data_IF_512154646382
#
_entry.id   IF_512154646382
#
_cell.length_a   1.000
_cell.length_b   1.000
_cell.length_c   1.000
_cell.angle_alpha   90.00
_cell.angle_beta   90.00
_cell.angle_gamma   90.00
#
_symmetry.space_group_name_H-M   'P 1'
#
loop_
_entity.id
_entity.type
_entity.pdbx_description
1 polymer ?
#
# COMPACT_ATOMS: atom_id res chain seq x y z
N UNK A 1 -25.82 -7.24 -3.51
CA UNK A 1 -24.56 -7.08 -3.30
C UNK A 1 -23.72 -8.05 -2.94
N UNK A 2 -22.62 -8.39 -3.99
CA UNK A 2 -21.75 -9.68 -4.00
C UNK A 2 -20.90 -9.17 -2.89
N UNK A 3 -20.63 -10.10 -1.89
CA UNK A 3 -19.41 -10.28 -1.04
C UNK A 3 -18.46 -10.28 -1.78
N UNK A 4 -17.26 -9.27 -2.47
CA UNK A 4 -15.85 -9.88 -2.70
C UNK A 4 -15.57 -10.73 -1.69
N UNK A 5 -14.70 -11.64 -1.81
CA UNK A 5 -14.45 -12.83 -1.21
C UNK A 5 -12.96 -11.77 -0.41
N UNK A 6 -12.77 -11.40 0.82
CA UNK A 6 -11.74 -10.85 1.39
C UNK A 6 -10.69 -11.39 1.16
N UNK A 7 -10.02 -10.93 0.44
CA UNK A 7 -8.61 -11.36 -0.40
C UNK A 7 -7.76 -11.63 0.41
N UNK A 8 -7.31 -11.87 0.84
CA UNK A 8 -5.66 -11.98 1.73
C UNK A 8 -4.55 -11.73 0.73
N UNK A 9 -4.11 -10.28 1.43
CA UNK A 9 -2.57 -10.23 1.15
C UNK A 9 -1.60 -10.97 1.40
N UNK A 10 -0.74 -11.63 0.41
CA UNK A 10 0.39 -12.45 1.14
C UNK A 10 1.26 -11.47 1.08
N UNK A 11 2.25 -11.66 2.05
CA UNK A 11 3.61 -10.49 2.56
C UNK A 11 4.17 -10.59 1.47
N UNK A 12 4.75 -11.74 0.85
CA UNK A 12 5.43 -11.70 -0.54
C UNK A 12 5.24 -10.69 -1.68
N UNK A 13 3.69 -10.87 -1.88
CA UNK A 13 3.11 -9.79 -2.44
C UNK A 13 2.53 -8.77 -2.15
N UNK A 14 2.70 -8.30 -0.64
CA UNK A 14 2.66 -7.17 -0.33
C UNK A 14 4.29 -6.28 -0.83
N UNK A 15 4.98 -6.93 -0.46
CA UNK A 15 6.67 -6.66 -0.69
C UNK A 15 7.08 -6.19 -2.17
N UNK A 16 6.25 -6.78 -3.11
CA UNK A 16 5.96 -7.00 -4.16
C UNK A 16 5.55 -4.94 -5.34
N UNK A 17 4.37 -5.62 -4.32
CA UNK A 17 3.57 -4.29 -4.67
C UNK A 17 4.25 -2.67 -4.17
N UNK A 18 4.88 -2.80 -3.16
CA UNK A 18 5.78 -1.98 -2.19
C UNK A 18 7.12 -1.47 -3.04
N UNK A 19 7.34 -2.17 -3.21
CA UNK A 19 8.84 -2.14 -4.32
C UNK A 19 8.41 -0.98 -5.96
N UNK A 20 7.40 -1.54 -6.51
CA UNK A 20 7.03 -1.38 -7.91
C UNK A 20 6.19 0.09 -7.35
N UNK A 21 5.24 0.23 -6.36
CA UNK A 21 4.73 1.16 -6.21
C UNK A 21 6.02 2.35 -5.74
N UNK A 22 7.19 2.52 -5.08
CA UNK A 22 7.97 3.18 -4.76
C UNK A 22 8.62 3.56 -6.22
N UNK A 23 8.50 2.47 -7.02
CA UNK A 23 9.74 3.44 -8.57
C UNK A 23 8.77 3.79 -9.48
N UNK A 24 7.22 3.06 -8.98
CA UNK A 24 6.76 4.21 -9.96
C UNK A 24 5.94 6.02 -9.47
N UNK A 25 5.91 6.13 -8.07
CA UNK A 25 6.46 7.49 -7.34
C UNK A 25 7.20 8.28 -8.13
N UNK A 26 8.57 7.34 -7.74
CA UNK A 26 9.86 7.84 -7.78
C UNK A 26 10.07 8.43 -9.37
N UNK A 27 9.13 7.90 -10.59
CA UNK A 27 9.17 8.70 -11.82
C UNK A 27 7.74 9.63 -12.33
N UNK A 28 6.83 9.70 -11.19
CA UNK A 28 5.99 10.65 -10.97
C UNK A 28 6.35 11.83 -10.56
N UNK A 29 7.38 11.60 -9.72
CA UNK A 29 7.82 13.29 -8.88
C UNK A 29 9.25 13.62 -9.63
N UNK A 30 9.65 12.72 -10.71
CA UNK A 30 10.58 13.40 -11.47
C UNK A 30 10.23 14.16 -12.66
N UNK A 31 8.56 13.76 -13.03
CA UNK A 31 7.64 14.33 -14.18
C UNK A 31 7.26 15.68 -13.31
N UNK A 32 6.32 15.87 -12.27
CA UNK A 32 6.44 16.97 -11.37
C UNK A 32 7.66 18.07 -11.55
N UNK A 33 8.73 17.52 -11.77
CA UNK A 33 10.00 18.26 -11.59
C UNK A 33 10.57 19.14 -12.75
N UNK A 34 10.12 18.51 -13.99
CA UNK A 34 9.73 18.54 -15.18
C UNK A 34 9.19 19.60 -15.98
N UNK A 35 7.50 19.20 -15.18
CA UNK A 35 6.25 20.28 -15.70
C UNK A 35 6.27 21.56 -15.43
N UNK A 36 6.28 23.04 -15.99
CA UNK A 36 5.84 24.06 -15.33
C UNK A 36 4.74 24.21 -14.58
N UNK A 37 5.20 24.57 -12.78
CA UNK A 37 4.06 24.91 -12.24
C UNK A 37 2.67 25.81 -12.25
N UNK A 38 1.44 25.44 -12.05
CA UNK A 38 0.10 25.82 -12.39
C UNK A 38 -0.63 25.25 -13.45
N UNK A 39 0.41 24.60 -14.25
CA UNK A 39 0.13 23.80 -15.43
C UNK A 39 -1.57 22.58 -14.81
N UNK A 40 -2.31 22.21 -15.68
CA UNK A 40 -3.24 21.20 -15.06
C UNK A 40 -2.46 19.75 -15.05
N UNK A 41 -1.72 19.76 -16.01
CA UNK A 41 -0.81 18.49 -15.67
C UNK A 41 0.25 18.47 -14.61
N UNK A 42 0.63 20.11 -13.96
CA UNK A 42 1.45 19.45 -12.74
C UNK A 42 0.36 19.02 -11.32
N UNK A 43 -0.84 19.74 -11.36
CA UNK A 43 -2.05 19.45 -10.30
C UNK A 43 -2.39 17.96 -10.45
N UNK A 44 -2.57 17.60 -11.63
CA UNK A 44 -3.08 15.80 -11.80
C UNK A 44 -1.55 15.01 -11.28
N UNK A 45 -0.29 15.36 -11.82
CA UNK A 45 0.76 14.55 -11.43
C UNK A 45 1.18 14.85 -9.46
N UNK A 46 0.79 15.95 -9.14
CA UNK A 46 0.93 16.36 -7.80
C UNK A 46 -0.28 15.43 -6.35
N UNK A 47 -1.29 15.66 -7.49
CA UNK A 47 -2.57 14.38 -6.86
C UNK A 47 -2.12 13.24 -6.90
N UNK A 48 -1.70 12.93 -7.96
CA UNK A 48 -1.33 11.22 -7.85
C UNK A 48 -0.31 11.04 -7.17
N UNK A 49 0.70 11.89 -6.82
CA UNK A 49 1.94 11.73 -5.51
C UNK A 49 1.52 11.19 -4.99
N UNK A 50 0.47 12.05 -4.33
CA UNK A 50 -0.26 12.10 -3.02
C UNK A 50 -1.04 11.55 -2.76
N UNK A 51 -1.75 10.71 -3.75
CA UNK A 51 -2.84 8.98 -3.95
C UNK A 51 -1.22 8.20 -3.74
N UNK A 52 -0.66 8.09 -4.22
CA UNK A 52 0.63 6.99 -3.75
C UNK A 52 1.20 7.17 -3.10
N UNK A 53 1.63 8.11 -2.19
CA UNK A 53 1.86 8.23 -0.58
C UNK A 53 0.96 7.52 -0.07
N UNK A 54 -0.24 7.47 -0.35
CA UNK A 54 -1.84 7.28 0.78
C UNK A 54 -1.53 5.68 0.47
N UNK A 55 -1.56 5.52 -0.82
CA UNK A 55 -1.22 3.61 -0.77
C UNK A 55 -0.22 3.16 -0.03
N UNK A 56 1.36 3.67 0.04
CA UNK A 56 2.49 3.36 0.57
C UNK A 56 1.72 2.76 2.28
N UNK A 57 0.99 4.22 2.58
CA UNK A 57 1.02 3.85 3.82
C UNK A 57 -0.49 3.11 3.98
N UNK A 58 -1.35 2.83 3.62
CA UNK A 58 -2.18 1.74 3.66
C UNK A 58 -1.14 0.28 3.72
N UNK A 59 -0.61 0.16 2.44
CA UNK A 59 0.50 -1.05 2.08
C UNK A 59 1.13 -1.16 3.67
N UNK A 60 1.59 -0.75 4.35
CA UNK A 60 2.30 -0.69 5.03
C UNK A 60 1.54 -1.13 6.38
N UNK A 61 0.22 -0.28 6.93
CA UNK A 61 -0.84 -1.04 7.53
C UNK A 61 -0.99 -2.14 7.30
N UNK A 62 -1.54 -2.38 6.38
CA UNK A 62 -2.09 -3.54 6.37
C UNK A 62 -1.26 -5.06 6.60
N UNK A 63 0.65 -4.83 6.07
CA UNK A 63 1.37 -5.49 6.31
C UNK A 63 1.44 -5.95 7.54
N UNK A 64 1.35 -4.79 8.75
CA UNK A 64 1.49 -4.65 9.76
C UNK A 64 0.42 -5.58 10.56
N UNK A 65 -1.09 -5.14 10.37
CA UNK A 65 -2.11 -6.10 10.70
C UNK A 65 -1.65 -7.52 10.09
N UNK A 66 -1.45 -7.93 9.10
CA UNK A 66 -1.01 -9.08 8.46
C UNK A 66 -0.05 -10.15 9.48
N UNK A 67 0.59 -9.49 10.15
CA UNK A 67 1.91 -10.01 10.79
C UNK A 67 1.13 -9.99 12.47
N UNK A 68 0.32 -8.61 12.75
CA UNK A 68 -0.14 -9.38 14.15
C UNK A 68 -1.24 -10.55 14.17
N UNK A 69 -2.03 -10.61 13.14
CA UNK A 69 -2.63 -11.97 13.03
C UNK A 69 -1.84 -12.96 12.91
N UNK A 70 -0.63 -13.03 12.05
CA UNK A 70 0.04 -14.21 12.50
C UNK A 70 0.88 -14.74 13.57
N UNK A 71 1.48 -13.20 14.56
CA UNK A 71 1.88 -13.80 15.89
C UNK A 71 0.06 -14.50 16.83
N UNK A 72 -0.80 -14.18 16.29
CA UNK A 72 -2.09 -14.60 17.26
C UNK A 72 -2.55 -16.23 17.04
N UNK A 73 -1.77 -16.74 16.18
CA UNK A 73 -2.42 -18.39 15.83
C UNK A 73 -1.37 -19.67 16.16
N UNK A 74 -0.29 -18.75 17.34
CA UNK A 74 0.44 -19.64 18.51
C UNK A 74 0.35 -19.83 19.68
N UNK A 75 -0.86 -18.92 20.08
CA UNK A 75 -0.70 -19.24 21.98
C UNK A 75 -2.21 -19.56 22.05
N UNK A 76 -3.15 -19.61 21.80
CA UNK A 76 -4.63 -20.30 22.08
C UNK A 76 -5.43 -21.53 22.04
N UNK A 77 -4.44 -22.26 21.56
CA UNK A 77 -4.96 -23.77 21.85
C UNK A 77 -4.20 -24.53 22.75
N UNK A 78 -5.00 -24.77 24.15
CA UNK A 78 -4.96 -25.31 25.64
C UNK A 78 -5.59 -24.97 26.57
N UNK A 79 -6.90 -24.56 26.82
CA UNK A 79 -7.35 -24.47 28.11
C UNK A 79 -8.80 -25.78 27.71
N UNK A 80 -8.52 -26.80 27.39
CA UNK A 80 -9.82 -27.72 28.10
C UNK A 80 -9.41 -27.59 30.03
N UNK A 81 -10.60 -27.96 30.45
CA UNK A 81 -11.00 -27.96 31.38
C UNK A 81 -11.29 -26.77 32.47
#
# INVERSE_FOLDING_TARGET
MVKRSQRSLHPGKAAEMKATLRTFQWEVRKWCGEIPLGTTVYVSLQSLTDALNLADMQLNGALHDAKKDAAGYGSRGLEDF
#
